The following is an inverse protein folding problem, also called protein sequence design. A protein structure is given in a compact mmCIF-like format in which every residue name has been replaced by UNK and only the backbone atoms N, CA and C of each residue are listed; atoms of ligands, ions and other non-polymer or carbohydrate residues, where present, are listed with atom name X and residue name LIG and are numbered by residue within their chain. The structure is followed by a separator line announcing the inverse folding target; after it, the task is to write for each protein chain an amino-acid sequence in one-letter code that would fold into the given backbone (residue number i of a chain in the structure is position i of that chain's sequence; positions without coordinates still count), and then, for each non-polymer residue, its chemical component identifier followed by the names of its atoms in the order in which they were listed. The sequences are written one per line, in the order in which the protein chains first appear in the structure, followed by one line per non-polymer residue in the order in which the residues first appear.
data_IF_735538055495
#
_entry.id   IF_735538055495
#
_cell.length_a   1.000
_cell.length_b   1.000
_cell.length_c   1.000
_cell.angle_alpha   90.00
_cell.angle_beta   90.00
_cell.angle_gamma   90.00
#
_symmetry.space_group_name_H-M   'P 1'
#
loop_
_entity.id
_entity.type
_entity.pdbx_description
1 polymer ?
#
# COMPACT_ATOMS: atom_id res chain seq x y z
N UNK A 1 -41.71 -20.52 -3.53
CA UNK A 1 -41.99 -19.52 -1.83
C UNK A 1 -42.24 -20.17 -0.30
N UNK A 2 -40.70 -20.29 -0.13
CA UNK A 2 -41.53 -20.83 1.64
C UNK A 2 -42.35 -19.53 1.91
N UNK A 3 -43.20 -19.80 3.02
CA UNK A 3 -44.13 -19.27 3.77
C UNK A 3 -43.23 -18.03 4.71
N UNK A 4 -42.26 -18.26 5.07
CA UNK A 4 -41.10 -17.53 5.80
C UNK A 4 -41.09 -16.58 5.22
N UNK A 5 -40.58 -16.57 3.70
CA UNK A 5 -40.14 -15.45 3.01
C UNK A 5 -40.69 -14.85 2.27
N UNK A 6 -42.24 -15.24 2.04
CA UNK A 6 -43.51 -14.58 1.96
C UNK A 6 -43.87 -13.53 2.72
N UNK A 7 -43.88 -14.12 4.36
CA UNK A 7 -44.01 -13.07 5.00
C UNK A 7 -43.33 -11.78 5.28
N UNK A 8 -41.56 -12.42 5.33
CA UNK A 8 -40.61 -11.28 5.19
C UNK A 8 -40.81 -10.83 4.51
N UNK A 9 -40.56 -10.65 3.25
CA UNK A 9 -40.60 -9.87 2.20
C UNK A 9 -42.05 -8.20 2.74
N UNK A 10 -43.76 -9.09 2.82
CA UNK A 10 -44.39 -7.95 2.99
C UNK A 10 -44.47 -7.26 4.10
N UNK A 11 -43.70 -7.40 5.32
CA UNK A 11 -43.11 -6.63 6.36
C UNK A 11 -42.00 -5.33 5.94
N UNK A 12 -41.62 -5.87 5.10
CA UNK A 12 -40.23 -4.87 4.82
C UNK A 12 -41.57 -4.11 3.20
N UNK A 13 -42.53 -4.54 3.21
CA UNK A 13 -43.54 -3.53 2.03
C UNK A 13 -44.51 -3.52 2.46
N UNK A 14 -45.09 -2.72 2.94
CA UNK A 14 -46.37 -2.53 3.96
C UNK A 14 -47.10 -1.20 3.07
N UNK A 15 -48.37 -1.51 2.33
CA UNK A 15 -48.28 -0.55 1.37
C UNK A 15 -49.95 0.19 2.24
N UNK A 16 -49.94 0.17 3.06
CA UNK A 16 -51.49 1.05 4.27
C UNK A 16 -50.42 1.42 5.19
N UNK A 17 -50.79 3.18 4.71
CA UNK A 17 -50.13 3.61 5.66
C UNK A 17 -48.66 4.22 5.92
N UNK A 18 -48.06 5.28 5.54
CA UNK A 18 -46.03 5.19 6.23
C UNK A 18 -46.56 5.33 7.87
N UNK A 19 -46.47 3.57 8.01
CA UNK A 19 -45.96 3.11 9.11
C UNK A 19 -44.63 3.52 9.78
N UNK A 20 -44.14 3.83 10.92
CA UNK A 20 -42.82 4.06 11.29
C UNK A 20 -42.25 2.83 11.09
N UNK A 21 -42.41 1.70 10.99
CA UNK A 21 -41.97 0.35 10.91
C UNK A 21 -40.86 0.65 9.57
N UNK A 22 -41.52 1.39 8.55
CA UNK A 22 -40.87 1.71 7.28
C UNK A 22 -39.79 2.87 6.92
N UNK A 23 -40.14 3.97 7.90
CA UNK A 23 -39.13 4.37 8.31
C UNK A 23 -38.34 3.90 9.07
N UNK A 24 -38.14 3.20 10.27
CA UNK A 24 -36.93 2.61 10.55
C UNK A 24 -35.86 1.38 10.09
N UNK A 25 -36.81 0.65 9.07
CA UNK A 25 -36.30 -0.19 8.26
C UNK A 25 -35.15 0.54 6.78
N UNK A 26 -36.03 1.82 6.71
CA UNK A 26 -35.68 2.72 5.66
C UNK A 26 -34.22 3.53 5.76
N UNK A 27 -34.07 3.88 7.51
CA UNK A 27 -32.78 4.45 8.26
C UNK A 27 -32.06 3.17 8.34
N UNK A 28 -32.29 1.96 8.44
CA UNK A 28 -31.23 1.02 8.80
C UNK A 28 -30.79 0.77 7.35
N UNK A 29 -31.48 0.42 6.74
CA UNK A 29 -31.04 0.42 5.17
C UNK A 29 -29.68 1.46 4.90
N UNK A 30 -30.11 2.95 5.26
CA UNK A 30 -29.30 4.25 4.64
C UNK A 30 -28.41 3.95 5.85
N UNK A 31 -28.58 3.46 6.83
CA UNK A 31 -27.37 3.50 8.04
C UNK A 31 -26.40 2.39 7.67
N UNK A 32 -26.74 1.07 6.84
CA UNK A 32 -25.76 -0.12 6.59
C UNK A 32 -24.88 0.85 5.09
N UNK A 33 -25.87 1.20 4.23
CA UNK A 33 -25.37 1.78 2.58
C UNK A 33 -24.92 2.73 3.05
N UNK A 34 -24.35 3.95 3.80
CA UNK A 34 -23.40 4.75 4.42
C UNK A 34 -22.46 3.61 4.87
N UNK A 35 -22.51 3.02 5.89
CA UNK A 35 -21.62 2.40 6.96
C UNK A 35 -20.56 1.36 5.32
N UNK A 36 -21.54 0.97 4.40
CA UNK A 36 -20.36 -0.15 3.47
C UNK A 36 -20.03 0.91 2.42
N UNK A 37 -20.92 1.79 2.05
CA UNK A 37 -19.96 3.01 1.02
C UNK A 37 -18.84 3.72 1.62
N UNK A 38 -18.63 4.05 2.98
CA UNK A 38 -17.76 5.02 3.74
C UNK A 38 -16.71 3.68 3.11
N UNK A 39 -17.09 2.41 3.71
CA UNK A 39 -15.92 1.03 3.87
C UNK A 39 -15.39 1.17 2.53
N UNK A 40 -15.58 1.25 1.34
CA UNK A 40 -15.56 0.98 0.21
C UNK A 40 -14.65 1.95 -0.14
N UNK A 41 -14.98 3.15 0.38
CA UNK A 41 -14.23 4.50 -0.34
C UNK A 41 -13.07 4.30 0.21
N UNK A 42 -13.11 4.18 1.83
CA UNK A 42 -11.78 4.18 2.89
C UNK A 42 -11.03 3.09 2.08
N UNK A 43 -11.22 2.16 1.71
CA UNK A 43 -10.10 1.00 1.43
C UNK A 43 -9.76 1.53 0.09
N UNK A 44 -10.17 1.95 -0.99
CA UNK A 44 -9.92 2.68 -2.06
C UNK A 44 -8.83 3.63 -2.15
N UNK A 45 -9.09 4.65 -1.06
CA UNK A 45 -8.22 5.42 -1.20
C UNK A 45 -6.77 5.21 -0.45
N UNK A 46 -7.14 3.92 0.55
CA UNK A 46 -5.84 2.95 0.99
C UNK A 46 -5.16 2.08 0.36
N UNK A 47 -5.50 1.83 -0.61
CA UNK A 47 -5.19 0.93 -1.87
C UNK A 47 -4.09 1.95 -2.52
N UNK A 48 -4.80 3.20 -2.93
CA UNK A 48 -4.57 4.31 -3.87
C UNK A 48 -3.50 4.78 -3.03
N UNK A 49 -3.44 5.33 -2.02
CA UNK A 49 -1.43 5.54 -0.96
C UNK A 49 -0.84 4.27 -1.15
N UNK A 50 -0.84 3.13 -0.79
CA UNK A 50 -0.04 2.23 -0.75
C UNK A 50 0.04 2.14 -2.17
N UNK A 51 -0.40 1.98 -2.98
CA UNK A 51 0.55 1.46 -4.10
C UNK A 51 1.24 3.07 -5.01
N UNK A 52 0.71 3.94 -4.56
CA UNK A 52 1.56 5.08 -4.74
C UNK A 52 3.13 5.26 -3.93
N UNK A 53 2.69 4.49 -2.40
CA UNK A 53 4.22 4.75 -1.94
C UNK A 53 4.94 3.55 -2.22
N UNK A 54 4.60 2.68 -3.04
CA UNK A 54 5.12 1.57 -3.19
C UNK A 54 5.93 1.81 -4.61
N UNK A 55 4.87 2.82 -5.21
CA UNK A 55 5.75 2.88 -6.91
C UNK A 55 6.18 3.81 -7.00
N UNK A 56 6.40 4.78 -6.13
CA UNK A 56 7.16 5.62 -5.80
C UNK A 56 8.84 5.54 -5.84
N UNK A 57 8.80 4.81 -3.96
CA UNK A 57 9.97 4.04 -3.81
C UNK A 57 10.57 3.07 -4.71
N UNK A 58 9.27 2.04 -5.32
CA UNK A 58 10.40 0.92 -6.14
C UNK A 58 11.24 1.53 -7.66
N UNK A 59 10.65 2.54 -7.87
CA UNK A 59 10.89 3.52 -9.24
C UNK A 59 12.55 3.66 -9.01
N UNK A 60 13.08 3.56 -7.70
CA UNK A 60 14.62 4.12 -7.60
C UNK A 60 15.09 2.90 -6.75
N UNK A 61 14.55 2.09 -5.80
CA UNK A 61 15.05 1.15 -5.18
C UNK A 61 15.27 -0.50 -6.41
N UNK A 62 15.85 -1.15 -6.18
CA UNK A 62 15.55 -2.72 -6.25
C UNK A 62 14.25 -3.43 -5.80
N UNK A 63 14.30 -4.30 -5.82
CA UNK A 63 12.52 -5.12 -5.41
C UNK A 63 13.75 -6.45 -4.69
N UNK A 64 14.95 -6.81 -5.07
CA UNK A 64 15.98 -7.34 -4.04
C UNK A 64 17.05 -6.89 -3.93
N UNK A 65 17.42 -6.97 -3.13
CA UNK A 65 19.16 -6.91 -2.89
C UNK A 65 20.11 -7.94 -2.71
N UNK A 66 21.04 -8.63 -2.97
CA UNK A 66 22.30 -9.49 -2.58
C UNK A 66 23.21 -9.12 -2.33
N UNK A 67 24.31 -9.36 -1.27
CA UNK A 67 25.25 -8.91 -0.84
C UNK A 67 25.90 -9.80 -0.35
N UNK A 68 27.12 -10.06 0.11
CA UNK A 68 28.04 -11.28 0.47
C UNK A 68 27.88 -10.80 1.94
N UNK A 69 27.50 -12.22 2.96
CA UNK A 69 27.30 -12.47 3.98
C UNK A 69 29.00 -12.20 4.53
N UNK A 70 28.42 -11.04 6.08
CA UNK A 70 29.75 -10.61 6.94
C UNK A 70 30.42 -9.63 6.01
N UNK A 71 30.60 -9.56 4.74
CA UNK A 71 31.44 -8.44 4.32
C UNK A 71 30.35 -7.25 3.51
N UNK A 72 31.40 -6.79 3.33
CA UNK A 72 30.51 -5.41 2.19
C UNK A 72 31.08 -5.43 0.75
N UNK A 73 31.45 -6.25 0.39
CA UNK A 73 32.66 -6.30 -0.87
C UNK A 73 32.46 -8.08 -1.40
N UNK A 74 31.40 -7.53 -2.52
CA UNK A 74 31.34 -8.87 -3.37
C UNK A 74 32.12 -9.10 -4.65
N UNK A 75 33.20 -10.33 -4.66
CA UNK A 75 34.38 -10.12 -5.59
C UNK A 75 33.82 -10.80 -6.60
N UNK A 76 32.71 -12.08 -6.69
CA UNK A 76 32.78 -12.86 -7.62
C UNK A 76 30.76 -12.91 -7.80
N UNK A 77 30.58 -11.61 -8.60
CA UNK A 77 28.94 -11.05 -8.84
C UNK A 77 28.74 -11.58 -9.60
N UNK A 78 29.64 -11.71 -10.97
CA UNK A 78 29.26 -12.76 -12.04
C UNK A 78 28.84 -13.23 -12.27
N UNK A 79 29.35 -14.64 -11.37
CA UNK A 79 28.67 -15.84 -11.09
C UNK A 79 27.32 -15.71 -10.53
N UNK A 80 26.85 -14.70 -9.53
CA UNK A 80 25.99 -14.43 -9.00
C UNK A 80 24.92 -14.07 -10.20
N UNK A 81 25.27 -13.27 -11.12
CA UNK A 81 24.36 -12.84 -12.03
C UNK A 81 24.02 -14.01 -13.35
N UNK A 82 25.18 -14.83 -13.54
CA UNK A 82 24.65 -15.66 -14.37
C UNK A 82 24.05 -16.92 -13.87
N UNK A 83 23.99 -16.89 -12.86
CA UNK A 83 22.83 -18.49 -11.84
C UNK A 83 21.64 -17.48 -11.85
N UNK A 84 21.08 -16.15 -11.54
CA UNK A 84 20.05 -15.95 -12.06
C UNK A 84 19.32 -15.14 -13.04
N UNK A 85 20.48 -15.17 -14.37
CA UNK A 85 20.04 -14.52 -15.80
C UNK A 85 18.63 -15.21 -16.03
N UNK A 86 19.16 -17.06 -16.41
CA UNK A 86 17.87 -17.52 -16.74
C UNK A 86 16.47 -17.44 -15.99
N UNK A 87 16.24 -16.84 -14.55
CA UNK A 87 14.89 -16.67 -13.94
C UNK A 87 13.81 -15.81 -14.70
N UNK A 88 12.78 -16.73 -15.35
CA UNK A 88 11.75 -15.41 -16.05
C UNK A 88 11.30 -14.89 -14.58
N UNK A 89 11.02 -14.62 -13.61
CA UNK A 89 10.81 -13.45 -12.91
C UNK A 89 11.48 -12.59 -12.91
N UNK A 90 12.56 -12.38 -12.95
CA UNK A 90 13.55 -11.22 -13.00
C UNK A 90 13.19 -10.33 -14.59
N UNK A 91 13.15 -9.24 -14.22
CA UNK A 91 12.71 -8.31 -15.12
C UNK A 91 14.40 -7.40 -15.04
N UNK A 92 15.12 -7.37 -14.36
CA UNK A 92 16.04 -6.77 -14.55
C UNK A 92 17.54 -7.01 -13.49
N UNK A 93 19.35 -7.38 -13.43
CA UNK A 93 19.80 -7.22 -12.64
C UNK A 93 21.31 -6.64 -12.97
N UNK A 94 21.71 -5.95 -12.38
CA UNK A 94 22.85 -5.12 -12.03
C UNK A 94 23.64 -5.18 -10.88
N UNK A 95 24.84 -5.00 -11.30
CA UNK A 95 26.00 -4.90 -10.07
C UNK A 95 25.50 -3.09 -9.53
N UNK A 96 25.94 -2.90 -8.20
CA UNK A 96 26.14 -1.69 -7.40
C UNK A 96 26.90 -1.91 -6.77
N UNK A 97 27.73 -0.05 -6.50
CA UNK A 97 28.24 0.52 -4.98
C UNK A 97 27.56 1.08 -4.03
N UNK A 98 27.83 0.91 -2.77
CA UNK A 98 27.63 1.96 -2.74
C UNK A 98 27.89 2.65 -0.80
N UNK A 99 28.49 3.46 -1.05
CA UNK A 99 29.74 4.23 -0.36
C UNK A 99 29.14 5.38 0.50
N UNK A 100 29.35 5.76 1.39
CA UNK A 100 29.04 7.21 2.13
C UNK A 100 30.24 8.18 1.39
N UNK A 101 30.40 9.29 0.82
CA UNK A 101 31.27 10.45 0.41
C UNK A 101 31.00 11.13 0.86
N UNK A 102 31.79 12.45 0.70
CA UNK A 102 31.56 14.15 0.85
C UNK A 102 31.96 14.36 -1.08
N UNK A 103 30.94 14.64 -1.33
CA UNK A 103 30.80 15.51 -2.52
C UNK A 103 31.22 17.21 -1.51
N UNK A 104 32.14 17.73 -2.52
CA UNK A 104 32.40 19.41 -2.43
C UNK A 104 32.22 19.80 -3.86
N UNK A 105 31.92 20.98 -3.50
CA UNK A 105 32.01 21.90 -4.63
C UNK A 105 32.62 23.17 -4.27
N UNK A 106 32.84 24.12 -5.32
CA UNK A 106 33.32 25.33 -4.97
C UNK A 106 33.23 26.28 -3.43
N UNK A 107 32.43 25.76 -3.00
CA UNK A 107 31.34 26.63 -1.91
C UNK A 107 30.73 25.93 -0.75
N UNK A 108 30.70 24.55 -0.82
CA UNK A 108 30.08 23.84 0.30
C UNK A 108 30.28 22.15 -0.18
N UNK A 109 30.12 21.63 1.01
CA UNK A 109 30.42 20.46 1.63
C UNK A 109 29.64 19.89 1.96
N UNK A 110 29.09 18.38 1.29
CA UNK A 110 27.85 17.67 1.57
C UNK A 110 28.43 16.23 1.41
N UNK A 111 28.26 15.69 2.62
CA UNK A 111 27.87 14.01 2.98
C UNK A 111 26.97 13.09 2.05
N UNK A 112 27.27 12.35 1.71
CA UNK A 112 26.27 11.58 0.30
C UNK A 112 26.54 10.41 0.27
N UNK A 113 25.27 9.21 0.22
CA UNK A 113 25.84 8.22 -0.64
C UNK A 113 26.05 8.31 -1.79
N UNK A 114 26.86 7.92 -2.32
CA UNK A 114 27.93 7.85 -3.54
C UNK A 114 27.21 6.09 -4.40
N UNK A 115 26.73 6.11 -5.37
CA UNK A 115 26.08 4.69 -5.72
C UNK A 115 26.89 5.06 -6.85
N UNK A 116 27.78 3.90 -7.28
CA UNK A 116 28.36 3.09 -8.33
C UNK A 116 27.56 2.48 -9.42
N UNK A 117 27.35 2.23 -10.62
CA UNK A 117 26.38 1.79 -11.40
C UNK A 117 26.82 1.30 -12.58
N UNK A 118 26.50 0.75 -13.25
CA UNK A 118 26.31 -0.16 -14.76
C UNK A 118 25.34 0.73 -15.51
N UNK A 119 25.82 1.90 -16.31
CA UNK A 119 25.69 2.83 -16.92
C UNK A 119 24.34 1.45 -18.10
N UNK A 120 24.64 0.89 -18.42
CA UNK A 120 24.02 -0.25 -19.51
C UNK A 120 22.85 -1.28 -19.18
N UNK A 121 22.89 -0.79 -17.43
CA UNK A 121 21.91 -2.06 -17.02
C UNK A 121 21.35 -1.19 -15.87
N UNK A 122 21.49 -0.47 -15.49
CA UNK A 122 20.98 0.59 -14.59
C UNK A 122 19.25 0.91 -14.49
N UNK A 123 18.83 0.93 -15.51
CA UNK A 123 17.43 1.29 -16.40
C UNK A 123 16.88 -0.07 -16.69
N UNK A 124 17.36 -0.81 -16.35
CA UNK A 124 16.74 -2.45 -16.57
C UNK A 124 16.53 -2.91 -14.24
N UNK A 125 17.08 -2.00 -13.59
CA UNK A 125 16.40 -2.17 -12.72
C UNK A 125 16.29 -1.20 -11.37
N UNK A 126 16.13 0.43 -12.44
CA UNK A 126 15.90 1.65 -11.73
C UNK A 126 15.07 2.51 -13.04
N UNK A 127 14.70 3.14 -12.28
CA UNK A 127 13.66 4.23 -13.33
C UNK A 127 14.48 5.45 -13.05
N UNK A 128 15.42 5.42 -12.87
CA UNK A 128 16.34 6.87 -12.50
C UNK A 128 16.52 7.90 -13.75
N UNK A 129 16.85 7.14 -15.12
CA UNK A 129 17.03 7.58 -16.24
C UNK A 129 15.93 8.27 -16.81
N UNK A 130 14.64 7.79 -16.94
CA UNK A 130 13.43 8.49 -16.84
C UNK A 130 13.21 9.13 -15.58
N UNK A 131 13.59 9.98 -14.79
CA UNK A 131 13.38 10.82 -13.85
C UNK A 131 14.41 11.38 -14.05
N UNK A 132 15.51 11.62 -15.05
CA UNK A 132 17.02 12.68 -15.05
C UNK A 132 15.75 13.79 -16.23
N UNK A 133 15.98 14.84 -15.60
CA UNK A 133 15.19 16.25 -15.82
C UNK A 133 16.03 17.11 -16.92
N UNK A 134 17.29 17.36 -16.16
CA UNK A 134 18.27 18.20 -16.41
C UNK A 134 19.94 17.36 -17.18
N UNK A 135 20.00 17.68 -18.21
CA UNK A 135 21.46 17.19 -18.94
C UNK A 135 21.02 15.46 -19.18
N UNK A 136 21.95 14.27 -19.16
CA UNK A 136 21.81 13.49 -19.23
C UNK A 136 22.28 12.27 -18.46
N UNK A 137 21.57 11.40 -18.58
CA UNK A 137 22.08 10.26 -17.72
C UNK A 137 23.15 9.38 -18.20
N UNK A 138 24.22 9.59 -18.73
CA UNK A 138 25.86 9.13 -18.70
C UNK A 138 27.08 9.80 -18.24
N UNK A 139 27.19 8.70 -17.85
CA UNK A 139 29.00 8.95 -17.30
C UNK A 139 29.87 9.80 -17.95
N UNK A 140 30.34 9.33 -19.02
CA UNK A 140 31.37 10.06 -19.91
C UNK A 140 32.16 9.80 -19.20
N UNK A 141 33.16 8.57 -18.64
CA UNK A 141 34.13 8.47 -17.93
C UNK A 141 35.77 8.64 -19.07
N UNK A 142 36.42 9.98 -18.84
CA UNK A 142 37.75 9.51 -18.91
C UNK A 142 38.93 9.21 -18.20
N UNK A 143 40.31 9.81 -18.20
CA UNK A 143 41.36 9.07 -17.31
C UNK A 143 41.55 10.19 -16.21
N UNK A 144 40.75 11.07 -16.16
CA UNK A 144 41.04 12.20 -15.54
C UNK A 144 39.68 12.97 -14.73
N UNK A 145 38.53 12.59 -15.02
CA UNK A 145 37.28 13.11 -14.79
C UNK A 145 36.27 11.94 -15.47
N UNK A 146 35.40 11.37 -14.18
CA UNK A 146 34.09 10.88 -13.80
C UNK A 146 33.31 11.79 -14.45
N UNK A 147 32.17 10.84 -14.68
CA UNK A 147 30.55 11.73 -14.90
C UNK A 147 30.01 11.51 -13.66
N UNK A 148 29.40 12.19 -13.08
CA UNK A 148 27.81 12.72 -11.97
C UNK A 148 27.13 12.87 -11.85
N UNK A 149 25.99 12.20 -11.64
CA UNK A 149 24.35 12.27 -11.62
C UNK A 149 23.91 13.05 -10.23
N UNK A 150 23.25 14.11 -10.22
CA UNK A 150 22.82 14.39 -8.99
C UNK A 150 21.53 14.20 -8.76
N UNK A 151 20.75 14.17 -7.82
CA UNK A 151 19.61 14.56 -7.28
C UNK A 151 19.09 16.27 -7.26
N UNK A 152 18.26 16.59 -7.87
CA UNK A 152 17.80 18.19 -7.60
C UNK A 152 18.22 18.66 -6.42
N UNK A 153 17.70 17.99 -4.97
CA UNK A 153 18.40 18.75 -4.01
C UNK A 153 19.32 18.83 -2.87
N UNK A 154 20.51 18.09 -3.93
CA UNK A 154 21.90 18.06 -3.66
C UNK A 154 22.46 18.81 -4.63
N UNK A 155 22.07 19.00 -5.95
CA UNK A 155 22.76 20.01 -6.88
C UNK A 155 22.40 21.56 -6.39
N UNK A 156 21.07 21.92 -5.88
CA UNK A 156 21.16 23.12 -5.29
C UNK A 156 21.64 23.22 -3.82
N UNK A 157 22.06 22.52 -3.21
CA UNK A 157 22.87 22.37 -2.25
C UNK A 157 24.18 22.98 -2.28
N UNK A 158 24.57 22.30 -3.53
CA UNK A 158 26.01 22.38 -4.11
C UNK A 158 26.24 23.45 -4.48
N UNK A 159 25.00 24.11 -5.24
CA UNK A 159 25.07 25.29 -5.89
C UNK A 159 25.93 24.79 -7.47
N UNK A 160 25.06 23.39 -7.40
CA UNK A 160 25.97 22.72 -8.78
C UNK A 160 25.16 22.91 -10.22
N UNK A 161 25.95 23.21 -10.80
CA UNK A 161 25.24 23.19 -12.92
C UNK A 161 25.76 22.46 -13.59
N UNK A 162 24.90 21.81 -14.45
CA UNK A 162 26.05 20.73 -15.67
C UNK A 162 26.85 21.02 -15.99
N UNK A 163 27.99 20.47 -16.25
CA UNK A 163 29.40 20.61 -16.41
C UNK A 163 30.30 21.32 -15.45
N UNK A 164 29.45 21.47 -14.16
CA UNK A 164 30.38 22.35 -12.93
C UNK A 164 31.29 20.73 -12.89
N UNK A 165 32.46 21.07 -12.33
CA UNK A 165 33.46 20.38 -11.87
C UNK A 165 33.07 20.41 -10.36
N UNK A 166 33.25 18.97 -10.07
CA UNK A 166 32.92 18.40 -8.53
C UNK A 166 33.62 17.55 -8.28
N UNK A 167 34.47 17.48 -6.89
CA UNK A 167 35.30 16.59 -6.31
C UNK A 167 34.53 16.16 -4.88
N UNK A 168 34.67 14.53 -5.37
CA UNK A 168 34.51 13.35 -4.30
C UNK A 168 35.42 12.77 -3.65
N UNK A 169 34.96 12.81 -2.19
CA UNK A 169 36.47 12.51 -1.36
C UNK A 169 35.87 10.73 -0.39
N UNK A 170 36.24 9.85 -0.54
CA UNK A 170 36.37 8.73 0.24
C UNK A 170 36.21 9.20 1.63
N UNK A 171 34.97 8.58 2.39
CA UNK A 171 34.93 8.08 3.41
C UNK A 171 35.78 7.27 4.61
N UNK A 172 35.96 6.33 3.33
CA UNK A 172 36.44 5.04 4.16
C UNK A 172 38.25 5.01 4.25
N UNK A 173 38.93 6.26 3.84
CA UNK A 173 39.84 7.00 4.21
C UNK A 173 40.07 7.91 5.21
N UNK A 174 39.02 8.55 5.90
CA UNK A 174 38.74 9.38 6.97
C UNK A 174 39.07 8.28 8.23
N UNK A 175 38.41 6.87 8.33
CA UNK A 175 38.71 6.45 9.83
C UNK A 175 39.86 6.04 9.82
N UNK A 176 40.81 5.54 8.77
CA UNK A 176 42.14 5.16 9.01
C UNK A 176 43.19 6.46 8.68
N UNK A 177 42.88 7.37 8.36
CA UNK A 177 43.29 9.03 8.52
C UNK A 177 43.59 9.23 9.81
N UNK A 178 41.95 9.22 10.90
CA UNK A 178 42.97 9.34 12.24
C UNK A 178 43.29 8.21 12.98
N UNK A 179 44.29 7.03 12.52
CA UNK A 179 45.11 5.83 13.16
C UNK A 179 45.86 5.96 12.34
N UNK A 180 46.15 6.36 11.08
CA UNK A 180 47.53 6.69 9.80
C UNK A 180 47.43 7.28 8.97
N UNK A 181 48.69 8.35 8.69
CA UNK A 181 48.77 9.54 8.00
C UNK A 181 48.42 8.70 6.79
N UNK A 182 46.77 8.62 6.05
CA UNK A 182 46.69 8.07 5.01
C UNK A 182 45.53 9.34 4.99
N UNK A 183 46.17 9.91 3.47
CA UNK A 183 45.22 11.11 2.52
C UNK A 183 43.53 10.33 2.34
N UNK A 184 42.55 10.90 2.49
CA UNK A 184 41.45 10.39 1.96
C UNK A 184 41.48 10.49 0.00
N UNK A 185 41.13 9.54 -0.10
CA UNK A 185 41.51 9.12 -1.99
C UNK A 185 40.42 10.51 -2.79
N UNK A 186 40.49 11.57 -2.95
CA UNK A 186 39.65 11.89 -3.95
C UNK A 186 39.89 12.07 -5.51
N UNK A 187 38.62 12.42 -6.46
CA UNK A 187 38.76 11.95 -7.91
C UNK A 187 37.40 13.86 -8.02
N UNK A 188 37.76 13.81 -9.30
CA UNK A 188 37.11 15.00 -9.78
C UNK A 188 35.79 14.53 -10.94
N UNK A 189 34.71 14.99 -10.72
CA UNK A 189 33.81 14.66 -11.18
C UNK A 189 32.95 15.65 -11.87
N UNK A 190 32.48 15.83 -13.33
CA UNK A 190 31.75 16.58 -13.79
C UNK A 190 30.36 16.74 -14.25
N UNK A 191 29.47 16.93 -13.83
CA UNK A 191 27.93 17.21 -13.85
C UNK A 191 27.23 16.87 -15.05
N UNK A 192 26.93 15.71 -15.33
CA UNK A 192 26.46 15.35 -16.52
C UNK A 192 24.83 15.46 -16.25
N UNK A 193 23.60 15.07 -15.18
CA UNK A 193 22.40 15.00 -15.19
C UNK A 193 22.16 15.42 -13.58
N UNK A 194 21.29 15.81 -13.43
CA UNK A 194 20.65 16.21 -12.62
C UNK A 194 19.09 15.34 -12.56
N UNK A 195 18.86 14.36 -11.91
CA UNK A 195 16.96 13.72 -11.41
C UNK A 195 16.55 14.06 -10.67
N UNK A 196 15.41 13.82 -10.50
CA UNK A 196 14.20 14.35 -9.52
C UNK A 196 12.95 12.91 -9.44
N UNK A 197 13.81 12.41 -8.77
CA UNK A 197 13.23 11.14 -7.89
C UNK A 197 11.79 11.34 -7.69
N UNK A 198 10.89 12.39 -7.21
CA UNK A 198 10.29 13.13 -6.30
C UNK A 198 10.30 12.36 -4.98
N UNK A 199 11.71 11.94 -4.94
CA UNK A 199 11.18 11.31 -2.95
C UNK A 199 12.84 12.46 -2.92
N UNK A 200 12.43 13.45 -1.67
CA UNK A 200 13.16 14.56 -0.94
C UNK A 200 14.72 13.52 -0.25
N UNK A 201 14.92 12.41 0.29
CA UNK A 201 15.62 11.88 0.82
C UNK A 201 16.57 10.90 -0.66
N UNK A 202 16.19 10.30 -1.44
CA UNK A 202 17.03 10.38 -2.71
C UNK A 202 17.55 11.35 -3.44
N UNK A 203 16.83 12.85 -3.52
CA UNK A 203 17.33 13.74 -4.28
C UNK A 203 18.15 14.37 -3.65
N UNK A 204 18.45 14.05 -2.30
CA UNK A 204 19.17 15.03 -1.46
C UNK A 204 20.46 14.33 -1.02
N UNK A 205 20.33 13.04 -0.58
CA UNK A 205 21.48 12.05 0.04
C UNK A 205 22.03 11.06 -1.10
N UNK A 206 21.55 11.22 -2.57
CA UNK A 206 22.30 10.62 -3.29
C UNK A 206 22.90 10.92 -4.47
N UNK A 207 24.25 10.89 -4.96
CA UNK A 207 24.91 10.29 -6.03
C UNK A 207 24.99 9.38 -6.86
N UNK A 208 25.15 9.48 -8.15
CA UNK A 208 25.39 8.25 -9.14
C UNK A 208 26.73 8.74 -9.82
N UNK A 209 27.57 7.69 -10.46
CA UNK A 209 28.75 7.48 -10.65
C UNK A 209 28.93 5.91 -11.12
N UNK A 210 29.89 5.88 -12.40
CA UNK A 210 30.10 4.82 -12.85
C UNK A 210 31.06 3.77 -11.76
N UNK A 211 30.78 2.40 -12.24
CA UNK A 211 30.74 1.47 -11.44
C UNK A 211 32.71 1.56 -11.01
N UNK A 212 33.14 1.57 -12.14
CA UNK A 212 34.58 1.81 -12.48
C UNK A 212 35.16 2.67 -11.48
N UNK A 213 34.61 3.99 -11.28
CA UNK A 213 35.03 5.13 -10.77
C UNK A 213 34.91 4.77 -9.25
N UNK A 214 33.44 4.55 -9.13
CA UNK A 214 33.20 4.00 -7.75
C UNK A 214 34.53 3.22 -6.84
N UNK A 215 34.51 1.86 -7.64
CA UNK A 215 35.68 1.04 -7.61
C UNK A 215 37.21 1.75 -7.38
N UNK A 216 37.85 2.38 -8.13
CA UNK A 216 39.00 3.26 -8.26
C UNK A 216 38.74 4.39 -6.48
N UNK A 217 37.69 4.90 -6.83
CA UNK A 217 37.52 6.07 -5.57
C UNK A 217 37.78 5.31 -4.14
N UNK A 218 37.24 4.40 -3.77
CA UNK A 218 36.93 3.56 -2.74
C UNK A 218 37.58 2.05 -2.58
N UNK A 219 38.66 2.02 -3.57
CA UNK A 219 39.70 1.61 -3.49
C UNK A 219 38.84 0.00 -3.25
N UNK A 220 38.71 -0.30 -3.64
CA UNK A 220 37.43 -2.02 -3.77
C UNK A 220 37.96 -3.02 -4.81
N UNK A 221 39.16 -2.97 -5.46
CA UNK A 221 39.17 -3.25 -6.86
C UNK A 221 38.11 -3.33 -7.67
N UNK A 222 38.16 -4.78 -8.33
CA UNK A 222 36.84 -5.46 -8.93
C UNK A 222 35.67 -5.26 -8.16
N UNK A 223 35.77 -5.55 -7.29
CA UNK A 223 34.47 -5.93 -6.20
C UNK A 223 33.11 -4.51 -6.30
N UNK A 224 32.34 -5.41 -6.01
CA UNK A 224 30.83 -4.76 -5.88
C UNK A 224 30.68 -4.42 -4.85
N UNK A 225 29.31 -3.54 -4.27
CA UNK A 225 28.73 -3.66 -3.18
C UNK A 225 27.95 -5.27 -3.14
N UNK A 226 26.67 -5.22 -4.05
CA UNK A 226 26.13 -6.20 -4.22
C UNK A 226 25.64 -6.21 -5.73
N UNK A 227 24.33 -7.08 -6.08
CA UNK A 227 23.50 -7.04 -7.16
C UNK A 227 22.53 -6.92 -6.83
N UNK A 228 21.58 -5.67 -7.77
CA UNK A 228 20.54 -5.27 -7.80
C UNK A 228 19.49 -6.48 -8.15
N UNK A 229 18.48 -6.51 -8.16
CA UNK A 229 17.32 -7.28 -9.27
C UNK A 229 16.04 -6.34 -9.00
N UNK A 230 15.52 -6.24 -10.25
CA UNK A 230 13.85 -5.89 -10.33
C UNK A 230 13.33 -7.28 -10.92
N UNK A 231 12.33 -7.73 -10.20
CA UNK A 231 11.35 -8.47 -10.89
C UNK A 231 10.24 -7.79 -11.54
N UNK A 232 9.17 -8.83 -12.25
CA UNK A 232 7.86 -8.25 -13.08
C UNK A 232 6.91 -7.83 -12.07
N UNK A 233 7.15 -8.37 -10.76
CA UNK A 233 5.81 -7.99 -9.98
C UNK A 233 6.83 -8.16 -8.47
N UNK A 234 6.56 -6.97 -7.51
CA UNK A 234 7.11 -6.95 -6.66
C UNK A 234 6.81 -7.66 -5.48
N UNK A 235 5.37 -8.05 -5.58
CA UNK A 235 4.53 -8.97 -4.46
C UNK A 235 5.26 -10.25 -4.21
N UNK A 236 6.10 -10.61 -5.26
CA UNK A 236 6.40 -12.30 -5.50
C UNK A 236 7.95 -11.72 -4.70
N UNK A 237 8.32 -10.74 -4.40
CA UNK A 237 9.70 -10.68 -3.49
C UNK A 237 10.01 -11.79 -2.96
N UNK A 238 8.92 -11.56 -1.65
CA UNK A 238 9.45 -12.79 -0.27
C UNK A 238 9.48 -14.31 -1.50
N UNK A 239 8.58 -15.02 -1.56
CA UNK A 239 9.15 -16.04 -2.32
C UNK A 239 9.84 -16.48 -3.53
N UNK A 240 10.52 -15.08 -4.18
CA UNK A 240 11.67 -15.33 -5.01
C UNK A 240 13.12 -15.23 -3.66
N UNK A 241 12.70 -14.53 -3.05
CA UNK A 241 13.86 -14.50 -1.76
C UNK A 241 14.48 -15.99 -1.59
N UNK A 242 13.66 -16.32 -1.27
CA UNK A 242 13.40 -17.77 -0.61
C UNK A 242 14.51 -18.83 -2.08
N UNK A 243 13.97 -19.24 -2.53
CA UNK A 243 14.36 -19.64 -3.83
C UNK A 243 15.82 -18.72 -4.32
N UNK A 244 15.98 -17.98 -4.07
CA UNK A 244 17.81 -17.19 -4.37
C UNK A 244 18.74 -17.66 -2.79
N UNK A 245 17.87 -17.85 -1.78
CA UNK A 245 18.76 -18.39 -0.72
C UNK A 245 19.05 -19.64 -0.98
N UNK A 246 17.91 -20.63 -1.49
CA UNK A 246 18.00 -21.63 -1.04
C UNK A 246 19.22 -22.07 -2.58
N UNK A 247 19.41 -21.49 -3.67
CA UNK A 247 20.16 -21.64 -5.00
C UNK A 247 21.75 -21.26 -4.39
N UNK A 248 21.55 -19.75 -3.47
CA UNK A 248 23.02 -19.46 -3.50
C UNK A 248 23.81 -19.27 -2.30
N UNK A 249 22.97 -20.54 -1.31
CA UNK A 249 23.62 -20.75 0.00
C UNK A 249 23.41 -19.33 0.98
N UNK A 250 24.52 -20.26 1.89
CA UNK A 250 24.38 -19.06 3.44
C UNK A 250 25.20 -18.42 2.95
N UNK A 251 26.67 -17.50 1.87
CA UNK A 251 27.30 -16.86 1.41
C UNK A 251 26.82 -15.38 1.43
N UNK A 252 25.92 -15.47 1.21
CA UNK A 252 25.10 -14.10 0.81
C UNK A 252 23.91 -13.75 1.42
N UNK A 253 23.35 -12.48 1.61
CA UNK A 253 22.51 -11.92 2.49
C UNK A 253 21.74 -11.46 1.19
N UNK A 254 20.19 -11.75 1.44
CA UNK A 254 19.17 -11.15 0.26
C UNK A 254 17.89 -10.57 0.83
N UNK A 255 18.16 -9.44 0.71
CA UNK A 255 17.56 -8.49 1.20
C UNK A 255 16.35 -7.90 0.52
N UNK A 256 14.76 -7.79 0.79
CA UNK A 256 13.82 -7.75 -0.32
C UNK A 256 13.44 -6.22 0.01
N UNK A 257 12.97 -5.38 -0.72
CA UNK A 257 12.36 -4.04 -0.07
C UNK A 257 11.66 -3.81 0.82
N UNK A 258 11.21 -4.70 1.17
CA UNK A 258 10.27 -4.17 2.48
C UNK A 258 10.95 -4.34 3.63
N UNK A 259 12.76 -5.36 3.75
CA UNK A 259 13.57 -5.11 4.72
C UNK A 259 14.30 -4.24 4.52
N UNK A 260 14.85 -3.69 3.39
CA UNK A 260 15.63 -2.45 3.04
C UNK A 260 14.66 -1.52 3.45
N UNK A 261 13.62 -1.17 3.73
CA UNK A 261 12.97 -0.12 4.19
C UNK A 261 11.95 -0.37 5.32
N UNK A 262 12.11 -1.35 6.62
CA UNK A 262 11.59 -2.01 7.46
C UNK A 262 10.83 -0.35 8.24
N UNK A 263 11.54 0.34 8.51
CA UNK A 263 10.81 1.62 9.24
C UNK A 263 9.34 2.12 7.89
N UNK A 264 9.35 2.38 7.06
CA UNK A 264 8.48 2.55 6.12
C UNK A 264 7.49 1.93 6.45
N UNK A 265 7.76 0.91 6.27
CA UNK A 265 6.71 -0.75 5.82
C UNK A 265 6.19 -0.74 7.46
N UNK A 266 6.85 -0.76 8.21
CA UNK A 266 5.82 -0.81 9.59
C UNK A 266 5.12 0.22 9.69
N UNK A 267 5.73 1.81 9.70
CA UNK A 267 4.44 2.79 9.82
C UNK A 267 3.07 2.26 8.70
N UNK A 268 3.62 1.97 7.80
CA UNK A 268 2.21 1.81 6.77
C UNK A 268 1.27 0.12 6.67
N UNK A 269 1.95 -0.54 8.26
CA UNK A 269 1.65 -1.83 8.86
C UNK A 269 0.50 -1.03 9.46
N UNK A 270 0.74 0.02 10.25
CA UNK A 270 0.11 0.44 11.84
C UNK A 270 -0.74 0.93 11.32
N UNK A 271 -0.70 1.85 10.14
CA UNK A 271 -1.97 3.00 9.38
C UNK A 271 -2.90 1.53 8.79
N UNK A 272 -2.49 0.54 8.43
CA UNK A 272 -3.64 -0.63 7.96
C UNK A 272 -4.58 -0.86 8.76
N UNK A 273 -3.49 -1.18 9.98
CA UNK A 273 -4.33 -1.40 11.41
C UNK A 273 -4.69 -0.54 11.44
N UNK A 274 -4.81 0.65 12.18
CA UNK A 274 -5.87 1.71 12.37
C UNK A 274 -6.97 1.87 11.78
N UNK A 275 -6.74 1.45 10.04
CA UNK A 275 -7.66 1.61 9.29
C UNK A 275 -8.36 0.35 9.37
N UNK A 276 -8.12 -0.69 10.17
CA UNK A 276 -8.84 -1.69 9.80
C UNK A 276 -9.97 -1.94 11.56
N UNK A 277 -9.21 -1.02 12.52
CA UNK A 277 -9.97 -0.60 13.91
C UNK A 277 -10.70 -0.14 13.28
N UNK A 278 -10.74 1.40 12.46
CA UNK A 278 -11.96 2.39 12.51
C UNK A 278 -12.92 1.63 11.63
N UNK A 279 -12.60 0.88 10.75
CA UNK A 279 -13.61 0.24 9.78
C UNK A 279 -14.42 -0.87 10.59
N UNK A 280 -14.03 -1.42 11.69
CA UNK A 280 -14.57 -2.48 12.64
C UNK A 280 -15.40 -1.48 13.29
N UNK A 281 -15.03 -0.45 13.75
CA UNK A 281 -16.04 0.63 14.44
C UNK A 281 -17.40 0.60 13.33
N UNK A 282 -17.28 1.09 12.66
CA UNK A 282 -18.11 1.37 11.74
C UNK A 282 -19.15 0.56 11.44
N UNK A 283 -18.49 -0.76 11.23
CA UNK A 283 -19.26 -1.96 11.15
C UNK A 283 -20.17 -2.44 12.40
N UNK A 284 -19.49 -2.18 13.64
CA UNK A 284 -19.75 -2.08 15.03
C UNK A 284 -21.37 -0.97 15.09
N UNK A 285 -21.77 -0.46 14.50
CA UNK A 285 -22.42 0.87 14.65
C UNK A 285 -23.53 0.37 13.50
N UNK A 286 -23.15 0.00 12.38
CA UNK A 286 -24.26 -0.35 11.40
C UNK A 286 -25.23 -1.73 12.02
N UNK A 287 -24.23 -3.12 12.58
CA UNK A 287 -25.06 -3.45 12.90
C UNK A 287 -25.76 -3.47 14.61
N UNK A 288 -25.29 -2.58 15.10
CA UNK A 288 -26.32 -1.98 16.29
C UNK A 288 -27.68 -1.32 15.62
N UNK A 289 -27.67 -0.96 14.20
CA UNK A 289 -28.65 -0.34 13.88
C UNK A 289 -29.48 -1.42 13.23
N UNK A 290 -29.24 -2.15 12.89
CA UNK A 290 -29.87 -3.37 12.42
C UNK A 290 -30.74 -4.27 13.32
N UNK A 291 -30.08 -4.66 14.45
CA UNK A 291 -30.36 -5.00 15.82
C UNK A 291 -31.50 -3.90 16.39
N UNK A 292 -31.42 -2.65 16.84
CA UNK A 292 -32.07 -2.15 17.08
C UNK A 292 -33.70 -1.59 15.72
N UNK A 293 -33.33 -1.99 14.78
CA UNK A 293 -34.40 -1.52 13.85
C UNK A 293 -35.48 -3.13 13.80
N UNK A 294 -35.00 -4.03 13.75
CA UNK A 294 -35.58 -5.37 13.78
C UNK A 294 -36.12 -5.10 15.32
N UNK A 295 -35.66 -5.13 16.31
CA UNK A 295 -36.21 -5.19 18.07
C UNK A 295 -37.51 -4.48 17.80
N UNK A 296 -37.46 -3.34 17.16
CA UNK A 296 -38.46 -2.73 17.17
C UNK A 296 -39.56 -2.69 16.55
N UNK A 297 -39.36 -3.21 14.70
CA UNK A 297 -40.10 -4.34 14.09
C UNK A 297 -41.04 -5.70 14.95
N UNK A 298 -40.03 -6.30 15.99
CA UNK A 298 -40.80 -7.05 16.59
C UNK A 298 -41.52 -6.75 17.36
N UNK A 299 -41.14 -5.32 18.25
CA UNK A 299 -42.65 -5.02 19.34
C UNK A 299 -43.79 -4.45 18.34
N UNK A 300 -43.49 -3.61 17.89
CA UNK A 300 -44.90 -3.49 16.50
C UNK A 300 -45.64 -4.30 15.81
N UNK A 301 -44.84 -5.46 15.83
CA UNK A 301 -45.36 -6.97 15.21
C UNK A 301 -45.76 -7.99 15.97
N UNK A 302 -45.84 -7.75 17.44
CA UNK A 302 -45.88 -8.51 18.51
C UNK A 302 -47.30 -9.36 18.12
N UNK A 303 -48.25 -8.44 18.00
CA UNK A 303 -49.77 -9.02 17.79
C UNK A 303 -49.84 -9.66 16.11
N UNK A 304 -49.31 -8.95 15.51
CA UNK A 304 -49.13 -9.79 14.44
C UNK A 304 -48.37 -11.41 14.29
N UNK A 305 -46.98 -11.95 15.15
CA UNK A 305 -46.57 -12.45 15.82
C UNK A 305 -47.67 -13.87 16.69
N UNK A 306 -48.06 -12.89 17.30
CA UNK A 306 -49.16 -13.70 18.25
C UNK A 306 -50.35 -14.39 17.27
N UNK A 307 -51.11 -14.10 16.58
CA UNK A 307 -51.54 -14.62 15.70
C UNK A 307 -51.36 -15.52 14.74
N UNK A 308 -50.00 -15.21 14.00
CA UNK A 308 -48.89 -16.83 13.67
C UNK A 308 -49.16 -17.72 14.38
N UNK A 309 -48.18 -17.36 15.60
CA UNK A 309 -48.75 -18.72 16.57
C UNK A 309 -49.85 -19.19 16.78
N UNK A 310 -50.56 -18.56 17.25
CA UNK A 310 -52.64 -19.36 17.63
C UNK A 310 -52.78 -19.96 16.44
N UNK A 311 -51.89 -19.61 15.07
CA UNK A 311 -52.61 -20.27 13.65
C UNK A 311 -51.67 -21.49 13.32
N UNK A 312 -50.77 -22.19 14.25
CA UNK A 312 -50.13 -23.25 14.64
C UNK A 312 -48.47 -23.04 13.93
N UNK A 313 -47.98 -21.60 14.03
CA UNK A 313 -46.60 -21.61 13.23
C UNK A 313 -45.72 -21.48 14.42
N UNK A 314 -44.37 -22.47 14.32
CA UNK A 314 -43.59 -22.64 15.48
C UNK A 314 -42.51 -21.39 15.48
N UNK A 315 -41.68 -21.96 16.42
CA UNK A 315 -41.03 -20.75 17.38
C UNK A 315 -39.85 -20.83 16.28
N UNK A 316 -39.17 -21.78 15.35
CA UNK A 316 -38.17 -21.82 14.61
C UNK A 316 -38.96 -21.13 12.93
N UNK A 317 -40.47 -21.27 12.89
CA UNK A 317 -40.66 -20.17 11.71
C UNK A 317 -40.61 -19.09 12.33
N UNK A 318 -41.06 -18.15 13.46
CA UNK A 318 -40.57 -17.01 13.71
C UNK A 318 -39.16 -16.52 13.92
N UNK A 319 -38.38 -17.06 13.84
CA UNK A 319 -36.99 -16.77 14.12
C UNK A 319 -36.37 -16.53 12.34
N UNK A 320 -37.10 -17.58 11.91
CA UNK A 320 -37.14 -17.75 10.34
C UNK A 320 -37.32 -16.44 9.17
N UNK A 321 -38.60 -16.06 9.88
CA UNK A 321 -39.28 -14.57 9.27
C UNK A 321 -38.09 -13.55 9.42
N UNK A 322 -37.60 -13.21 10.72
CA UNK A 322 -37.24 -12.40 11.06
C UNK A 322 -36.04 -12.06 10.88
N UNK A 323 -35.27 -13.38 10.76
CA UNK A 323 -33.95 -13.74 10.27
C UNK A 323 -34.23 -13.44 8.54
N UNK A 324 -34.62 -13.28 7.90
CA UNK A 324 -34.80 -13.33 6.21
C UNK A 324 -35.25 -11.63 6.65
N UNK A 325 -35.80 -11.30 7.17
CA UNK A 325 -36.26 -9.53 7.25
C UNK A 325 -34.79 -9.14 7.11
N UNK A 326 -34.02 -9.26 8.14
CA UNK A 326 -32.19 -8.36 8.49
C UNK A 326 -31.47 -8.82 7.54
N UNK A 327 -31.48 -10.09 7.12
CA UNK A 327 -30.75 -10.69 5.93
C UNK A 327 -31.09 -9.72 4.66
N UNK A 328 -32.50 -9.39 4.00
CA UNK A 328 -32.81 -8.57 3.18
C UNK A 328 -32.66 -6.90 3.38
N UNK A 329 -32.57 -6.62 4.57
CA UNK A 329 -32.01 -4.92 5.16
C UNK A 329 -31.02 -5.44 4.50
N UNK A 330 -29.82 -5.93 5.15
CA UNK A 330 -28.36 -6.21 5.11
C UNK A 330 -28.39 -6.23 3.60
N UNK A 331 -28.54 -6.83 2.48
CA UNK A 331 -28.55 -7.59 0.90
C UNK A 331 -29.00 -5.45 0.43
N UNK A 332 -30.37 -4.86 0.78
CA UNK A 332 -30.39 -3.88 -0.15
C UNK A 332 -29.47 -2.89 0.19
N UNK A 333 -28.83 -2.77 1.70
CA UNK A 333 -27.94 -1.56 2.12
C UNK A 333 -26.73 -1.85 1.90
N UNK A 334 -26.14 -3.12 1.28
CA UNK A 334 -24.95 -3.31 1.09
C UNK A 334 -25.16 -3.27 -0.95
N UNK A 335 -26.00 -3.48 -1.28
CA UNK A 335 -25.97 -2.87 -2.77
C UNK A 335 -26.14 -1.73 -2.92
N UNK A 336 -26.85 -1.04 -2.66
CA UNK A 336 -26.94 0.39 -1.75
C UNK A 336 -25.72 1.36 -2.00
N UNK A 337 -24.57 0.59 -0.66
CA UNK A 337 -23.79 1.24 -0.05
C UNK A 337 -22.40 0.23 -1.08
N UNK A 338 -22.26 -0.11 -1.96
CA UNK A 338 -21.60 -0.54 -2.89
C UNK A 338 -21.74 0.57 -4.07
N UNK A 339 -22.47 0.81 -4.71
CA UNK A 339 -23.08 1.58 -5.85
C UNK A 339 -22.71 3.16 -5.39
N UNK A 340 -23.42 3.37 -3.81
CA UNK A 340 -22.78 4.96 -3.32
C UNK A 340 -21.07 5.15 -3.22
N UNK A 341 -20.45 3.56 -2.61
CA UNK A 341 -19.16 4.06 -2.60
C UNK A 341 -18.48 3.62 -4.26
N UNK A 342 -18.80 3.12 -4.70
CA UNK A 342 -18.36 3.07 -6.72
C UNK A 342 -18.27 4.20 -7.22
N UNK A 343 -19.63 4.70 -6.90
CA UNK A 343 -19.93 6.02 -7.47
C UNK A 343 -18.91 7.30 -6.62
N UNK A 344 -18.47 7.35 -5.73
CA UNK A 344 -17.96 8.33 -4.79
C UNK A 344 -16.46 8.15 -5.53
N UNK A 345 -15.53 7.12 -5.79
CA UNK A 345 -14.59 6.25 -5.89
C UNK A 345 -14.49 7.26 -7.57
N UNK A 346 -15.19 6.57 -8.45
CA UNK A 346 -15.39 7.47 -9.91
C UNK A 346 -15.42 8.53 -9.65
N UNK A 347 -16.20 9.25 -9.06
CA UNK A 347 -16.49 10.66 -8.82
C UNK A 347 -14.63 11.46 -8.67
N UNK A 348 -13.91 10.74 -7.48
CA UNK A 348 -12.83 11.22 -7.49
C UNK A 348 -12.52 11.45 -8.24
N UNK A 349 -11.72 9.97 -8.90
CA UNK A 349 -11.05 9.97 -10.57
C UNK A 349 -11.16 10.40 -11.19
N UNK A 350 -12.40 10.82 -11.67
CA UNK A 350 -13.15 11.48 -13.02
C UNK A 350 -12.89 13.70 -12.27
N UNK A 351 -13.52 13.82 -11.33
CA UNK A 351 -13.41 15.36 -11.00
C UNK A 351 -12.60 15.55 -9.68
N UNK A 352 -11.63 14.84 -9.36
CA UNK A 352 -10.39 15.51 -8.18
C UNK A 352 -11.20 16.02 -7.03
N UNK A 353 -11.90 15.65 -6.74
CA UNK A 353 -12.79 16.72 -5.68
C UNK A 353 -12.46 16.64 -4.67
N UNK A 354 -11.22 16.24 -4.11
CA UNK A 354 -9.97 16.35 -3.15
C UNK A 354 -8.68 16.38 -3.59
N UNK A 355 -8.29 17.84 -4.25
CA UNK A 355 -7.12 18.11 -4.17
C UNK A 355 -6.00 18.30 -3.52
N UNK A 356 -5.31 18.10 -3.85
CA UNK A 356 -3.82 18.50 -2.61
C UNK A 356 -2.77 18.95 -3.01
N UNK A 357 -2.48 19.92 -2.14
CA UNK A 357 -1.13 21.20 -2.76
C UNK A 357 0.24 20.14 -3.36
N UNK A 358 0.20 20.47 -4.30
CA UNK A 358 1.33 20.15 -5.12
C UNK A 358 2.75 20.50 -4.59
N UNK A 359 2.76 21.60 -3.61
CA UNK A 359 3.99 21.33 -2.87
C UNK A 359 4.28 20.85 -1.75
N UNK A 360 3.53 20.19 -1.45
CA UNK A 360 3.58 19.32 -0.17
C UNK A 360 3.21 17.40 -0.79
N UNK A 361 2.96 17.28 -1.58
CA UNK A 361 2.79 16.01 -2.31
C UNK A 361 2.81 15.56 -3.63
N UNK A 362 2.94 14.67 -4.41
CA UNK A 362 4.10 14.83 -5.59
C UNK A 362 3.04 14.31 -6.11
N UNK A 363 1.40 14.04 -6.13
CA UNK A 363 0.42 14.04 -6.62
C UNK A 363 -0.97 15.37 -6.73
N UNK A 364 -1.63 15.35 -7.44
CA UNK A 364 -2.72 16.60 -7.79
C UNK A 364 -3.92 16.43 -6.73
N UNK A 365 -4.26 15.08 -6.31
CA UNK A 365 -5.29 14.80 -5.99
C UNK A 365 -5.17 13.09 -4.96
N UNK A 366 -6.32 12.93 -3.87
CA UNK A 366 -6.20 12.16 -3.47
C UNK A 366 -6.12 10.57 -4.23
N UNK A 367 -5.50 9.72 -4.07
CA UNK A 367 -5.49 8.20 -4.96
C UNK A 367 -6.08 7.34 -4.72
N UNK A 368 -6.72 7.01 -5.75
CA UNK A 368 -8.21 6.18 -5.49
C UNK A 368 -7.28 4.29 -6.22
N UNK A 369 -7.11 3.41 -5.67
CA UNK A 369 -6.88 2.33 -6.22
C UNK A 369 -8.38 1.13 -6.24
N UNK A 370 -9.28 0.99 -6.76
CA UNK A 370 -10.01 0.08 -6.40
C UNK A 370 -9.87 -1.37 -7.13
N UNK A 371 -10.18 -1.95 -6.17
CA UNK A 371 -9.96 -3.40 -6.00
C UNK A 371 -11.63 -4.22 -6.18
N UNK A 372 -11.55 -5.39 -7.53
CA UNK A 372 -13.06 -6.21 -6.83
C UNK A 372 -12.87 -7.09 -5.40
N UNK A 373 -11.96 -7.38 -4.90
CA UNK A 373 -11.75 -8.15 -3.93
C UNK A 373 -12.46 -7.44 -2.88
N UNK A 374 -12.28 -6.07 -2.68
CA UNK A 374 -12.42 -5.46 -1.34
C UNK A 374 -14.33 -5.44 -1.07
N UNK A 375 -14.77 -5.23 -2.19
CA UNK A 375 -16.13 -5.29 -2.84
C UNK A 375 -16.96 -6.37 -1.94
N UNK A 376 -16.28 -7.57 -2.95
CA UNK A 376 -16.45 -9.25 -2.36
C UNK A 376 -16.67 -9.27 -0.61
N UNK A 377 -15.12 -9.07 -0.27
CA UNK A 377 -15.15 -9.02 1.64
C UNK A 377 -16.05 -8.08 2.19
N UNK A 378 -16.10 -6.95 2.06
CA UNK A 378 -17.12 -6.32 2.00
C UNK A 378 -18.46 -6.53 2.51
N UNK A 379 -19.04 -6.97 1.03
CA UNK A 379 -20.36 -7.39 0.86
C UNK A 379 -20.52 -8.77 1.65
N UNK A 380 -19.51 -9.54 1.94
CA UNK A 380 -19.76 -10.62 2.54
C UNK A 380 -19.50 -10.15 3.91
N UNK A 381 -18.93 -9.77 4.22
CA UNK A 381 -19.11 -8.89 6.04
C UNK A 381 -20.26 -8.70 6.31
N UNK A 382 -20.53 -7.69 5.69
CA UNK A 382 -22.24 -6.89 5.50
C UNK A 382 -22.95 -7.88 5.81
N UNK A 383 -23.24 -9.47 5.14
CA UNK A 383 -24.26 -9.62 4.76
C UNK A 383 -24.13 -11.03 6.07
N UNK A 384 -22.87 -11.38 6.68
CA UNK A 384 -22.42 -12.34 8.07
C UNK A 384 -23.16 -11.12 9.03
N UNK A 385 -22.95 -9.74 9.26
CA UNK A 385 -22.91 -9.49 10.60
C UNK A 385 -24.24 -8.67 10.41
N UNK A 386 -25.30 -8.63 8.82
CA UNK A 386 -26.63 -8.37 9.15
C UNK A 386 -27.33 -9.94 9.64
N UNK A 387 -26.69 -10.91 9.32
CA UNK A 387 -27.41 -12.26 9.97
C UNK A 387 -27.04 -12.50 11.91
N UNK A 388 -25.89 -12.44 11.91
CA UNK A 388 -25.40 -12.13 13.06
C UNK A 388 -26.88 -11.19 14.22
N UNK A 389 -26.69 -9.62 13.82
CA UNK A 389 -27.45 -8.74 14.33
C UNK A 389 -28.86 -9.08 14.46
N UNK A 390 -29.14 -10.23 12.94
CA UNK A 390 -31.04 -9.96 13.24
C UNK A 390 -31.11 -11.65 14.26
N UNK A 391 -30.11 -12.70 14.76
CA UNK A 391 -30.58 -13.29 15.39
C UNK A 391 -31.06 -13.30 16.96
N UNK A 392 -30.56 -11.93 17.85
CA UNK A 392 -31.26 -11.63 18.99
C UNK A 392 -32.02 -11.22 18.96
N UNK A 393 -33.12 -10.28 18.24
CA UNK A 393 -34.12 -9.84 17.78
C UNK A 393 -35.34 -10.74 17.41
N UNK A 394 -34.63 -12.03 16.53
CA UNK A 394 -35.38 -13.24 16.08
C UNK A 394 -35.96 -14.47 16.95
N UNK A 395 -34.87 -14.43 18.11
CA UNK A 395 -34.89 -15.24 19.46
C UNK A 395 -36.01 -14.51 20.32
N UNK A 396 -35.85 -13.11 20.52
CA UNK A 396 -37.19 -12.59 21.40
C UNK A 396 -38.52 -12.60 20.69
N UNK A 397 -38.42 -12.40 19.30
CA UNK A 397 -39.88 -12.21 18.65
C UNK A 397 -40.57 -13.92 18.80
N UNK A 398 -39.47 -15.06 19.03
CA UNK A 398 -40.24 -16.40 19.03
C UNK A 398 -40.36 -16.70 20.52
N UNK A 399 -39.80 -15.71 21.27
CA UNK A 399 -39.92 -16.30 22.85
C UNK A 399 -41.66 -15.85 23.76
N UNK A 400 -42.06 -14.32 22.42
CA UNK A 400 -43.32 -13.88 22.99
C UNK A 400 -44.57 -14.97 22.77
N UNK A 401 -45.58 -14.64 23.94
CA UNK A 401 -46.61 -15.60 24.44
C UNK A 401 -47.37 -15.06 23.62
N UNK A 402 -48.46 -16.08 23.04
CA UNK A 402 -49.69 -15.73 21.78
C UNK A 402 -50.82 -14.89 23.27
N UNK A 403 -51.11 -15.07 24.22
CA UNK A 403 -51.57 -14.75 24.98
C UNK A 403 -51.54 -13.33 25.37
N UNK A 404 -50.24 -13.12 25.64
CA UNK A 404 -50.13 -11.67 26.26
C UNK A 404 -49.76 -10.75 24.74
N UNK A 405 -49.49 -11.35 23.62
CA UNK A 405 -48.98 -10.45 22.85
C UNK A 405 -50.00 -10.45 21.87
N UNK A 406 -51.51 -10.96 22.15
CA UNK A 406 -52.85 -10.67 21.27
C UNK A 406 -53.87 -9.50 22.27
N UNK A 407 -53.16 -9.38 23.62
CA UNK A 407 -54.04 -9.12 24.36
C UNK A 407 -53.21 -7.51 24.75
N UNK A 408 -52.20 -7.18 23.78
CA UNK A 408 -51.30 -5.91 23.79
C UNK A 408 -52.02 -4.76 22.82
N UNK A 409 -52.65 -3.99 23.76
CA UNK A 409 -53.61 -2.86 23.07
C UNK A 409 -52.07 -1.73 22.85
#
# INVERSE_FOLDING_TARGET
MTFERFIARRYLISKKKIQFITIITLISIIGIAVGVGALITVLSVFNGFNKLQVSTLTGFDPHLRIEAAGTSKLIDYNKVINELKSEKQIKGIAPFTLNKGVVSSKRNNVVVYIKGVDDSKIGQVSDIKDVTKIGVFEFQDNENFGGIVLGLSLADRLNARIEDTLTVLSTAGMEKALTQIVQPKALKFVVRGIYDANNRDYDKLYALISISYAQRLFDIGNAVGGVEIRLHNIRDSENFKQHVVQLLGQGYTVSTWYEMHEELYSVMQVERWTAYVILSLIILVATFSIAGSLTMTVIEKKRDIGILKTMGSTNGSIIRIFMFEGILIGIYGTIIGCILGLGICLLQIKFKLFPLDPTVYPIDALPIDIRGTDFIYVALASLILAFLASLYPARKAAAEEPIQAIRWE
#
